data_IF_995553400369
#
_entry.id   IF_995553400369
#
_cell.length_a   1.000
_cell.length_b   1.000
_cell.length_c   1.000
_cell.angle_alpha   90.00
_cell.angle_beta   90.00
_cell.angle_gamma   90.00
#
_symmetry.space_group_name_H-M   'P 1'
#
loop_
_entity.id
_entity.type
_entity.pdbx_description
1 polymer ?
#
# COMPACT_ATOMS: atom_id res chain seq x y z
N UNK A 1 5.74 -18.96 -3.23
CA UNK A 1 5.06 -17.51 -2.38
C UNK A 1 3.92 -16.50 -3.41
N UNK A 2 3.40 -16.29 -2.34
CA UNK A 2 1.33 -15.83 -3.06
C UNK A 2 2.12 -14.80 -3.98
N UNK A 3 1.37 -14.44 -5.18
CA UNK A 3 1.50 -13.27 -5.97
C UNK A 3 1.40 -12.36 -4.43
N UNK A 4 0.19 -11.92 -4.29
CA UNK A 4 -0.15 -11.17 -2.82
C UNK A 4 1.12 -10.89 -1.79
N UNK A 5 1.80 -11.76 -1.75
CA UNK A 5 2.34 -11.50 -0.66
C UNK A 5 3.86 -11.07 -1.45
N UNK A 6 4.34 -11.51 -2.47
CA UNK A 6 5.11 -10.58 -3.20
C UNK A 6 4.86 -9.35 -3.41
N UNK A 7 3.43 -9.00 -3.81
CA UNK A 7 3.33 -8.05 -4.37
C UNK A 7 2.90 -7.04 -3.06
N UNK A 8 3.03 -7.39 -1.60
CA UNK A 8 2.52 -7.01 -0.55
C UNK A 8 4.43 -6.21 -0.23
N UNK A 9 4.88 -7.08 -0.01
CA UNK A 9 6.59 -7.03 0.43
C UNK A 9 7.10 -6.14 -0.36
N UNK A 10 6.91 -6.35 -2.00
CA UNK A 10 7.72 -5.40 -2.85
C UNK A 10 7.49 -3.96 -2.79
N UNK A 11 5.90 -3.46 -2.70
CA UNK A 11 5.51 -2.31 -2.24
C UNK A 11 6.41 -1.79 -0.73
N UNK A 12 6.24 -2.06 0.02
CA UNK A 12 6.86 -2.40 1.50
C UNK A 12 8.22 -1.92 0.97
N UNK A 13 8.76 -2.80 0.72
CA UNK A 13 10.38 -2.50 0.33
C UNK A 13 10.70 -1.25 -0.70
N UNK A 14 10.05 -0.80 -1.95
CA UNK A 14 10.03 0.24 -2.33
C UNK A 14 10.07 1.47 -0.90
N UNK A 15 8.42 1.39 -0.63
CA UNK A 15 8.28 3.08 0.38
C UNK A 15 9.37 2.54 1.39
N UNK A 16 9.75 2.11 2.55
CA UNK A 16 10.49 1.81 2.92
C UNK A 16 12.03 2.27 2.72
N UNK A 17 12.55 2.29 0.88
CA UNK A 17 13.95 2.63 0.73
C UNK A 17 13.58 4.07 -0.07
N UNK A 18 12.20 4.81 0.20
CA UNK A 18 12.36 6.20 -0.62
C UNK A 18 12.65 6.56 0.42
N UNK A 19 14.07 8.02 0.12
CA UNK A 19 14.23 8.40 1.17
C UNK A 19 13.74 9.98 1.02
N UNK A 20 12.46 10.30 0.08
CA UNK A 20 11.66 11.23 0.01
C UNK A 20 10.59 11.11 1.12
N UNK A 21 10.01 9.64 1.45
CA UNK A 21 9.22 9.39 1.94
C UNK A 21 10.01 9.16 3.76
N UNK A 22 9.16 10.46 4.53
CA UNK A 22 9.22 10.16 5.89
C UNK A 22 7.97 9.50 7.15
N UNK A 23 8.65 9.42 7.80
CA UNK A 23 7.89 8.29 8.18
C UNK A 23 7.42 6.46 7.61
N UNK A 24 8.19 6.21 6.78
CA UNK A 24 8.00 5.12 6.03
C UNK A 24 7.50 3.91 7.02
N UNK A 25 8.66 3.86 8.15
CA UNK A 25 8.58 2.76 8.83
C UNK A 25 6.65 2.81 9.29
N UNK A 26 6.42 3.66 9.45
CA UNK A 26 4.97 3.77 9.92
C UNK A 26 4.20 3.51 9.19
N UNK A 27 4.36 3.27 8.16
CA UNK A 27 3.33 2.81 7.07
C UNK A 27 3.61 1.44 6.71
N UNK A 28 2.21 0.67 6.63
CA UNK A 28 1.79 -0.81 6.73
C UNK A 28 1.07 -1.09 5.22
N UNK A 29 1.38 -2.15 4.79
CA UNK A 29 0.90 -2.70 2.96
C UNK A 29 0.19 -3.89 3.46
N UNK A 30 -0.95 -3.93 2.64
CA UNK A 30 -1.86 -5.54 3.10
C UNK A 30 -2.42 -5.61 1.69
N UNK A 31 -2.47 -6.94 1.39
CA UNK A 31 -3.33 -7.26 0.33
C UNK A 31 -5.02 -7.91 0.92
N UNK A 32 -5.72 -7.53 0.70
CA UNK A 32 -7.28 -7.66 1.46
C UNK A 32 -8.28 -8.42 0.60
N UNK A 33 -8.84 -9.06 0.94
CA UNK A 33 -9.87 -9.45 -0.45
C UNK A 33 -11.09 -8.67 -0.12
N UNK A 34 -11.94 -8.42 -0.53
CA UNK A 34 -13.09 -7.17 -1.16
C UNK A 34 -14.52 -7.99 -1.77
N UNK A 35 -15.55 -7.73 -1.12
CA UNK A 35 -16.34 -8.10 -1.68
C UNK A 35 -17.13 -9.66 -1.22
N UNK A 36 -17.95 -10.17 -2.55
CA UNK A 36 -18.92 -11.44 -1.62
C UNK A 36 -18.88 -12.37 -2.45
N UNK A 37 -18.08 -13.35 -2.20
CA UNK A 37 -18.23 -15.02 -2.85
C UNK A 37 -19.28 -14.88 -3.38
N UNK A 38 -19.11 -15.42 -4.80
CA UNK A 38 -18.02 -15.99 -5.80
C UNK A 38 -16.92 -14.54 -6.56
N UNK A 39 -17.44 -13.54 -5.93
CA UNK A 39 -17.03 -12.15 -6.48
C UNK A 39 -16.16 -11.54 -5.97
N UNK A 40 -15.50 -11.85 -5.05
CA UNK A 40 -13.90 -11.39 -4.73
C UNK A 40 -13.11 -10.62 -5.43
N UNK A 41 -12.15 -9.53 -4.82
CA UNK A 41 -11.48 -9.19 -5.87
C UNK A 41 -10.33 -8.61 -4.85
N UNK A 42 -8.96 -9.05 -4.95
CA UNK A 42 -7.96 -8.30 -4.14
C UNK A 42 -7.73 -6.86 -4.45
N UNK A 43 -7.48 -6.48 -3.26
CA UNK A 43 -7.13 -4.59 -3.03
C UNK A 43 -5.86 -5.00 -1.91
N UNK A 44 -5.17 -3.36 -2.46
CA UNK A 44 -4.29 -3.07 -2.19
C UNK A 44 -4.46 -2.03 -0.74
N UNK A 45 -4.33 -2.68 0.34
CA UNK A 45 -4.26 -1.25 1.25
C UNK A 45 -3.36 -0.85 2.09
N UNK A 46 -3.24 0.37 2.13
CA UNK A 46 -1.91 0.80 2.81
C UNK A 46 -3.17 1.75 4.15
N UNK A 47 -2.05 1.66 5.56
CA UNK A 47 -2.40 1.76 6.71
C UNK A 47 -1.00 2.42 7.45
N UNK A 48 -1.37 3.47 8.51
CA UNK A 48 -0.68 3.46 9.05
C UNK A 48 -0.49 4.97 9.40
N UNK A 49 0.50 5.95 9.66
CA UNK A 49 0.20 7.73 10.03
C UNK A 49 1.61 7.93 9.43
N UNK A 50 1.58 9.24 8.76
CA UNK A 50 2.27 10.23 8.60
C UNK A 50 2.14 11.29 8.84
N UNK A 51 3.17 12.40 9.01
CA UNK A 51 2.71 13.65 9.41
C UNK A 51 2.81 15.03 7.76
N UNK A 52 2.82 14.40 6.70
CA UNK A 52 2.61 14.93 5.38
C UNK A 52 1.77 14.75 4.36
N UNK A 53 0.91 14.90 4.12
CA UNK A 53 -0.19 14.41 2.89
C UNK A 53 0.78 14.21 1.88
N UNK A 54 1.50 15.00 1.77
CA UNK A 54 2.79 14.52 0.49
C UNK A 54 3.44 12.67 0.68
N UNK A 55 3.83 12.38 1.87
CA UNK A 55 4.00 11.08 1.97
C UNK A 55 2.99 10.19 2.03
N UNK A 56 1.86 10.56 2.16
CA UNK A 56 0.76 9.48 1.89
C UNK A 56 0.64 9.43 0.21
N UNK A 57 0.65 10.75 -0.22
CA UNK A 57 0.45 10.74 -1.70
C UNK A 57 1.27 9.66 -3.09
N UNK A 58 2.98 9.75 -1.98
CA UNK A 58 3.86 9.07 -2.87
C UNK A 58 3.58 7.49 -2.27
N UNK A 59 3.52 6.97 -0.98
CA UNK A 59 3.06 5.69 -1.13
C UNK A 59 2.05 5.18 -1.92
N UNK A 60 1.11 6.06 -1.87
CA UNK A 60 -0.45 5.44 -2.82
C UNK A 60 0.20 5.05 -4.31
N UNK A 61 0.95 6.46 -5.07
CA UNK A 61 1.13 6.20 -6.12
C UNK A 61 2.66 5.28 -6.31
N UNK A 62 3.19 4.62 -5.39
CA UNK A 62 4.04 3.61 -5.36
C UNK A 62 3.18 2.17 -5.47
N UNK A 63 2.32 2.05 -4.74
CA UNK A 63 1.40 1.27 -4.59
C UNK A 63 0.29 1.26 -5.61
N UNK A 64 0.04 2.09 -6.41
CA UNK A 64 -0.30 1.68 -7.81
C UNK A 64 0.23 1.35 -8.72
N UNK A 65 2.05 1.87 -8.65
CA UNK A 65 2.61 1.05 -9.85
C UNK A 65 2.87 -0.37 -10.04
N UNK A 66 2.63 -0.99 -8.27
CA UNK A 66 2.90 -2.04 -8.23
C UNK A 66 1.81 -3.03 -7.84
N UNK A 67 0.66 -2.47 -8.21
CA UNK A 67 -0.09 -3.10 -7.23
C UNK A 67 -0.78 -4.24 -8.69
N UNK A 68 -0.63 -4.20 -9.75
CA UNK A 68 -0.62 -5.36 -10.87
C UNK A 68 -2.37 -5.56 -11.10
N UNK A 69 -2.67 -3.87 -11.04
CA UNK A 69 -4.33 -3.99 -11.89
C UNK A 69 -5.09 -3.83 -10.41
N UNK A 70 -4.47 -4.14 -9.24
CA UNK A 70 -5.33 -4.02 -8.44
C UNK A 70 -5.74 -2.83 -7.48
N UNK A 71 -6.83 -2.53 -7.13
CA UNK A 71 -7.22 -1.15 -6.72
C UNK A 71 -6.50 -1.18 -5.60
N UNK A 72 -5.94 0.16 -5.23
CA UNK A 72 -5.46 0.95 -4.22
C UNK A 72 -6.24 1.76 -3.41
N UNK A 73 -6.38 0.94 -1.99
CA UNK A 73 -7.12 2.05 -0.47
C UNK A 73 -6.08 2.94 0.05
N UNK A 74 -6.13 3.65 0.22
CA UNK A 74 -5.26 4.63 1.46
C UNK A 74 -6.06 4.98 2.44
N UNK A 75 -5.18 4.22 3.51
CA UNK A 75 -6.10 4.17 4.76
C UNK A 75 -5.12 5.35 5.64
N UNK A 76 -4.11 5.75 5.03
CA UNK A 76 -2.91 5.91 6.08
C UNK A 76 -3.39 7.85 7.09
N UNK A 77 -3.50 7.87 8.01
CA UNK A 77 -3.45 8.76 8.98
C UNK A 77 -2.29 9.51 8.35
N UNK A 78 -3.10 10.97 8.10
CA UNK A 78 -2.05 12.24 8.71
C UNK A 78 -2.29 12.87 9.51
N UNK A 79 -1.48 13.15 10.25
CA UNK A 79 -1.19 13.99 12.04
C UNK A 79 -0.60 15.16 11.88
#
# INVERSE_FOLDING_TARGET
MRDADRIQSEILKIINDDPTIQGASHIFVSVEKKGVWPRTKEVVVLKGSVHESSDSTKAEKIAALHAAGREVINSIAVH
#
